data_IF_493466005879
#
_entry.id   IF_493466005879
#
_cell.length_a   1.000
_cell.length_b   1.000
_cell.length_c   1.000
_cell.angle_alpha   90.00
_cell.angle_beta   90.00
_cell.angle_gamma   90.00
#
_symmetry.space_group_name_H-M   'P 1'
#
loop_
_entity.id
_entity.type
_entity.pdbx_description
1 polymer ?
#
# COMPACT_ATOMS: atom_id res chain seq x y z
N UNK A 1 10.54 -9.31 -7.36
CA UNK A 1 11.32 -8.18 -7.57
C UNK A 1 11.95 -8.39 -8.63
N UNK A 2 12.73 -6.80 -9.32
CA UNK A 2 13.37 -6.98 -10.47
C UNK A 2 13.62 -5.90 -10.44
N UNK A 3 14.93 -5.86 -11.14
CA UNK A 3 16.50 -4.78 -11.10
C UNK A 3 16.66 -3.97 -12.70
N UNK A 4 16.36 -2.72 -12.66
CA UNK A 4 16.46 -2.02 -14.06
C UNK A 4 17.00 -1.09 -13.46
N UNK A 5 18.19 -1.12 -15.15
CA UNK A 5 19.46 -0.34 -14.52
C UNK A 5 19.06 0.92 -15.84
N UNK A 6 19.22 2.43 -15.30
CA UNK A 6 18.56 3.36 -16.28
C UNK A 6 19.50 3.48 -17.01
N UNK A 7 19.05 3.97 -18.54
CA UNK A 7 20.02 4.18 -19.67
C UNK A 7 19.69 5.44 -19.35
N UNK A 8 19.40 6.46 -18.28
CA UNK A 8 19.06 8.05 -18.25
C UNK A 8 19.96 8.55 -17.04
N UNK A 9 20.86 9.22 -17.19
CA UNK A 9 21.94 10.08 -15.97
C UNK A 9 21.14 11.50 -15.71
N UNK A 10 20.76 11.71 -14.36
CA UNK A 10 20.81 12.71 -14.14
C UNK A 10 22.20 14.32 -14.66
N UNK A 11 21.76 15.02 -15.10
CA UNK A 11 22.76 16.32 -15.01
C UNK A 11 22.90 16.92 -13.71
N UNK A 12 21.93 16.87 -12.71
CA UNK A 12 21.98 17.43 -11.32
C UNK A 12 21.57 16.51 -10.04
N UNK A 13 22.92 16.34 -9.45
CA UNK A 13 23.01 15.15 -8.55
C UNK A 13 22.24 15.30 -7.71
N UNK A 14 21.60 14.60 -6.66
CA UNK A 14 20.89 14.38 -5.60
C UNK A 14 20.80 15.14 -4.68
N UNK A 15 22.58 15.26 -4.12
CA UNK A 15 22.53 16.20 -3.47
C UNK A 15 22.68 17.86 -3.81
N UNK A 16 22.92 18.14 -4.92
CA UNK A 16 22.44 19.52 -5.57
C UNK A 16 21.10 19.77 -5.63
N UNK A 17 20.61 18.88 -5.80
CA UNK A 17 19.05 19.15 -5.88
C UNK A 17 18.56 19.14 -4.32
N UNK A 18 18.30 18.61 -3.41
CA UNK A 18 18.46 18.85 -2.17
C UNK A 18 18.77 19.69 -1.22
N UNK A 19 20.23 20.50 -1.83
CA UNK A 19 20.40 21.64 -1.18
C UNK A 19 20.48 23.01 -2.26
N UNK A 20 19.83 22.86 -3.31
CA UNK A 20 19.83 24.10 -3.88
C UNK A 20 18.42 24.33 -5.05
N UNK A 21 17.66 23.22 -4.80
CA UNK A 21 16.68 23.61 -5.71
C UNK A 21 15.37 23.65 -4.21
N UNK A 22 15.47 22.87 -3.26
CA UNK A 22 14.99 22.94 -1.49
C UNK A 22 15.79 23.97 -0.87
N UNK A 23 14.92 25.18 -0.60
CA UNK A 23 15.38 25.98 0.54
C UNK A 23 15.54 25.19 1.94
N UNK A 24 16.75 24.55 2.51
CA UNK A 24 16.77 24.36 4.20
C UNK A 24 16.12 22.97 4.38
N UNK A 25 16.57 22.23 3.21
CA UNK A 25 16.16 20.73 3.39
C UNK A 25 16.41 19.84 4.41
N UNK A 26 15.77 19.80 5.31
CA UNK A 26 15.90 18.90 7.14
C UNK A 26 15.19 17.53 6.81
N UNK A 27 15.49 16.78 7.86
CA UNK A 27 14.39 15.87 7.79
C UNK A 27 15.18 14.93 9.17
N UNK A 28 14.14 14.50 9.59
CA UNK A 28 14.44 14.05 11.15
C UNK A 28 14.53 12.55 10.54
N UNK A 29 15.24 11.98 11.29
CA UNK A 29 15.54 10.18 11.34
C UNK A 29 14.52 9.53 12.39
N UNK A 30 15.03 8.56 12.04
CA UNK A 30 13.84 7.61 13.28
C UNK A 30 14.98 6.69 13.74
N UNK A 31 14.94 6.19 15.00
CA UNK A 31 15.92 4.96 15.89
C UNK A 31 15.35 3.81 15.75
N UNK A 32 16.03 2.83 14.74
CA UNK A 32 15.72 1.77 14.23
C UNK A 32 16.40 0.63 15.14
N UNK A 33 15.74 -0.33 16.25
CA UNK A 33 16.85 -1.51 16.68
C UNK A 33 16.82 -2.63 15.79
N UNK A 34 18.13 -3.10 16.04
CA UNK A 34 18.09 -3.99 15.07
C UNK A 34 18.10 -5.26 15.37
N UNK A 35 17.48 -5.58 16.90
CA UNK A 35 16.79 -7.13 17.10
C UNK A 35 15.60 -6.63 17.80
N UNK A 36 14.23 -6.61 16.96
CA UNK A 36 13.31 -5.88 17.83
C UNK A 36 12.46 -6.57 18.54
N UNK A 37 12.72 -7.76 18.37
CA UNK A 37 12.68 -8.71 19.41
C UNK A 37 12.74 -9.28 20.82
N UNK A 38 13.70 -7.78 20.95
CA UNK A 38 14.46 -7.64 22.03
C UNK A 38 13.75 -6.86 22.84
N UNK A 39 12.33 -6.14 22.09
CA UNK A 39 11.68 -4.71 23.18
C UNK A 39 10.44 -4.82 22.98
N UNK A 40 10.13 -3.93 24.26
CA UNK A 40 8.56 -4.47 24.30
C UNK A 40 7.78 -3.05 23.25
N UNK A 41 6.59 -3.03 23.49
CA UNK A 41 6.26 -1.87 22.77
C UNK A 41 5.86 -0.57 23.18
N UNK A 42 6.46 -0.17 24.05
CA UNK A 42 6.60 1.01 24.61
C UNK A 42 7.78 1.35 24.54
N UNK A 43 8.97 0.92 23.72
CA UNK A 43 10.24 0.96 23.62
C UNK A 43 10.26 1.10 21.94
N UNK A 44 8.83 0.50 21.22
CA UNK A 44 9.09 1.11 19.93
C UNK A 44 8.63 2.13 19.47
N UNK A 45 7.77 2.69 20.43
CA UNK A 45 7.40 4.10 20.34
C UNK A 45 8.33 4.97 20.74
N UNK A 46 9.13 4.82 21.44
CA UNK A 46 10.30 5.71 21.85
C UNK A 46 11.09 5.72 21.11
N UNK A 47 11.19 4.25 20.28
CA UNK A 47 12.16 4.36 19.26
C UNK A 47 12.16 5.33 18.13
N UNK A 48 10.85 5.56 17.78
CA UNK A 48 10.42 6.23 16.96
C UNK A 48 10.34 7.58 16.92
N UNK A 49 10.28 8.28 18.21
CA UNK A 49 9.79 9.48 18.46
C UNK A 49 11.71 9.76 18.81
N UNK A 50 12.90 9.20 19.18
CA UNK A 50 13.61 9.71 19.30
C UNK A 50 14.86 9.73 18.52
N UNK A 51 13.82 10.25 17.10
CA UNK A 51 14.63 10.54 16.04
C UNK A 51 15.85 12.19 15.96
N UNK A 52 16.79 12.24 15.45
CA UNK A 52 17.31 13.51 15.36
C UNK A 52 17.59 14.30 13.95
N UNK A 53 16.93 15.40 14.05
CA UNK A 53 17.13 16.35 12.51
C UNK A 53 18.63 16.41 11.88
N UNK A 54 18.24 16.64 10.81
CA UNK A 54 19.80 16.81 10.17
C UNK A 54 19.24 17.39 8.63
N UNK A 55 20.64 17.83 8.11
CA UNK A 55 20.22 18.21 6.70
C UNK A 55 21.53 16.96 6.36
N UNK A 56 21.41 17.23 4.92
CA UNK A 56 21.44 16.24 4.07
C UNK A 56 22.81 15.42 4.32
N UNK A 57 23.72 16.60 4.02
CA UNK A 57 25.24 16.69 4.36
C UNK A 57 26.00 16.08 5.63
N UNK A 58 25.21 16.66 6.76
CA UNK A 58 25.48 16.14 8.37
C UNK A 58 25.25 14.89 8.60
N UNK A 59 24.07 14.11 8.10
CA UNK A 59 23.69 12.85 8.19
C UNK A 59 24.77 12.09 7.38
N UNK A 60 25.43 12.14 6.06
CA UNK A 60 26.62 11.67 5.32
C UNK A 60 27.86 11.42 6.11
N UNK A 61 27.76 13.07 6.79
CA UNK A 61 29.30 12.49 7.63
C UNK A 61 29.41 11.96 8.99
N UNK A 62 27.67 11.74 9.22
CA UNK A 62 27.81 10.91 10.63
C UNK A 62 27.68 9.55 10.49
N UNK A 63 26.85 8.85 8.95
CA UNK A 63 26.89 7.87 8.74
C UNK A 63 28.40 7.38 8.11
N UNK A 64 29.22 7.77 7.52
CA UNK A 64 30.35 7.51 7.18
C UNK A 64 31.42 7.76 8.36
N UNK A 65 31.36 8.59 9.42
CA UNK A 65 31.94 8.48 10.24
C UNK A 65 31.42 6.93 11.53
N UNK A 66 30.77 6.57 11.11
CA UNK A 66 30.10 5.76 12.26
C UNK A 66 30.87 4.08 11.56
N UNK A 67 30.55 4.27 10.33
CA UNK A 67 31.26 3.33 9.30
C UNK A 67 32.99 2.69 9.27
N UNK A 68 33.66 4.59 9.08
CA UNK A 68 34.94 4.59 9.24
C UNK A 68 35.23 3.64 10.93
N UNK A 69 33.88 3.98 11.83
CA UNK A 69 34.89 3.52 13.66
C UNK A 69 34.63 2.05 13.10
N UNK A 70 34.14 1.02 12.34
CA UNK A 70 33.09 -0.21 12.51
C UNK A 70 34.20 -1.19 11.60
N UNK A 71 34.69 -0.37 10.48
CA UNK A 71 35.42 -0.83 9.89
C UNK A 71 37.08 -0.64 9.16
N UNK A 72 37.17 0.57 10.29
CA UNK A 72 39.02 1.09 9.89
C UNK A 72 39.10 1.27 8.61
N UNK A 73 37.92 2.05 7.99
CA UNK A 73 38.43 2.12 6.30
C UNK A 73 36.80 3.02 6.30
N UNK A 74 37.67 4.23 4.57
CA UNK A 74 36.53 5.32 4.87
C UNK A 74 35.69 4.93 3.68
N UNK A 75 36.34 3.40 2.59
CA UNK A 75 35.90 3.35 1.92
C UNK A 75 34.81 2.28 1.85
N UNK A 76 34.24 2.34 0.88
CA UNK A 76 32.87 1.12 0.47
C UNK A 76 33.82 -0.50 0.28
N UNK A 77 32.84 -1.26 1.24
CA UNK A 77 33.21 -2.85 1.18
C UNK A 77 32.67 -3.88 0.47
N UNK A 78 32.91 -4.47 0.04
CA UNK A 78 32.33 -5.63 -0.85
C UNK A 78 31.18 -6.04 -0.46
N UNK A 79 29.88 -6.17 -1.22
CA UNK A 79 28.64 -6.33 -0.97
C UNK A 79 28.21 -7.47 -0.48
N UNK A 80 29.07 -8.68 -0.62
CA UNK A 80 28.96 -9.95 -0.05
C UNK A 80 29.95 -10.23 1.22
N UNK A 81 30.62 -9.30 1.51
CA UNK A 81 31.34 -9.07 2.60
C UNK A 81 30.23 -8.47 3.56
N UNK A 82 29.63 -7.44 3.40
CA UNK A 82 28.51 -6.28 4.06
C UNK A 82 27.37 -7.01 4.48
N UNK A 83 26.84 -8.10 3.48
CA UNK A 83 25.57 -8.71 3.83
C UNK A 83 26.05 -10.29 4.81
N UNK A 84 26.79 -10.88 5.05
CA UNK A 84 27.41 -11.46 5.48
C UNK A 84 27.72 -10.66 6.94
N UNK A 85 28.15 -9.63 7.44
CA UNK A 85 28.54 -8.86 8.09
C UNK A 85 26.85 -8.52 8.96
N UNK A 86 25.99 -8.04 7.67
CA UNK A 86 24.57 -8.20 8.59
C UNK A 86 23.35 -8.43 9.14
N UNK A 87 23.66 -10.31 8.60
CA UNK A 87 23.20 -11.34 9.05
C UNK A 87 24.17 -11.27 10.16
N UNK A 88 25.00 -11.32 10.44
CA UNK A 88 26.12 -11.69 11.76
C UNK A 88 25.78 -10.66 12.72
N UNK A 89 25.25 -10.05 12.69
CA UNK A 89 24.90 -8.24 13.46
C UNK A 89 23.54 -8.68 14.06
N UNK A 90 22.63 -9.24 12.85
CA UNK A 90 21.00 -9.38 13.36
C UNK A 90 21.15 -10.34 14.66
N UNK A 91 21.77 -11.82 14.12
CA UNK A 91 22.21 -12.84 14.93
C UNK A 91 23.17 -12.69 16.19
N UNK A 92 23.68 -11.94 16.04
CA UNK A 92 24.61 -12.25 17.86
C UNK A 92 25.57 -10.69 17.92
N UNK A 93 25.18 -9.68 17.42
CA UNK A 93 25.67 -8.54 17.08
C UNK A 93 25.47 -7.45 18.49
N UNK A 94 26.57 -6.52 18.65
CA UNK A 94 26.23 -5.96 19.75
C UNK A 94 25.66 -4.53 19.90
N UNK A 95 25.78 -3.82 18.48
CA UNK A 95 24.78 -2.76 17.85
C UNK A 95 23.51 -2.94 18.25
N UNK A 96 22.49 -2.07 18.79
CA UNK A 96 21.27 -2.15 19.44
C UNK A 96 20.30 -1.13 18.64
N UNK A 97 20.90 -0.27 17.93
CA UNK A 97 19.96 0.55 17.08
C UNK A 97 20.91 1.01 15.74
N UNK A 98 20.29 1.61 14.80
CA UNK A 98 20.57 2.34 13.94
C UNK A 98 19.65 3.48 13.54
N UNK A 99 20.58 4.79 12.74
CA UNK A 99 19.06 5.71 12.54
C UNK A 99 19.14 5.77 10.77
N UNK A 100 17.63 6.18 10.77
CA UNK A 100 17.13 5.97 9.55
C UNK A 100 16.37 6.75 9.02
N UNK A 101 15.82 7.61 8.01
CA UNK A 101 14.96 8.37 7.63
C UNK A 101 14.09 7.94 6.69
N UNK A 102 13.14 7.24 6.97
CA UNK A 102 12.25 6.75 5.96
C UNK A 102 11.15 7.61 5.85
N UNK A 103 10.49 7.43 4.23
CA UNK A 103 8.96 8.36 4.95
C UNK A 103 9.49 9.94 4.79
N UNK A 104 10.10 10.63 4.29
CA UNK A 104 10.48 11.84 3.72
C UNK A 104 9.68 12.16 3.10
N UNK A 105 9.65 13.87 2.89
CA UNK A 105 8.84 14.41 2.19
C UNK A 105 9.76 14.71 1.42
N UNK A 106 8.94 14.75 -0.18
CA UNK A 106 9.54 15.41 -1.38
C UNK A 106 11.18 14.64 -2.18
N UNK A 107 11.46 14.65 -3.22
CA UNK A 107 12.01 14.50 -4.24
C UNK A 107 13.76 14.69 -4.30
N UNK A 108 14.76 14.61 -5.01
CA UNK A 108 15.98 14.01 -5.50
C UNK A 108 16.05 14.05 -6.77
N UNK A 109 15.00 14.00 -7.68
CA UNK A 109 14.61 14.12 -9.23
C UNK A 109 14.87 15.35 -9.41
N UNK A 110 15.90 15.95 -9.95
CA UNK A 110 15.93 17.70 -10.85
C UNK A 110 14.49 18.10 -11.32
N UNK A 111 14.36 19.62 -10.98
CA UNK A 111 13.04 19.76 -12.07
C UNK A 111 13.67 20.79 -12.83
N UNK A 112 14.99 20.83 -12.97
CA UNK A 112 15.34 21.55 -14.41
C UNK A 112 15.65 20.28 -16.06
N UNK A 113 14.72 21.82 -16.60
CA UNK A 113 14.32 21.41 -18.41
C UNK A 113 15.26 20.12 -18.77
N UNK A 114 16.66 20.69 -18.52
CA UNK A 114 17.58 20.30 -19.00
C UNK A 114 18.15 18.75 -18.67
N UNK A 115 17.56 18.42 -17.73
CA UNK A 115 17.97 16.95 -16.89
C UNK A 115 16.94 15.65 -17.60
N UNK A 116 18.19 14.64 -18.15
CA UNK A 116 17.36 14.01 -18.67
C UNK A 116 16.78 13.01 -18.19
N UNK A 117 16.93 12.75 -16.63
CA UNK A 117 16.66 11.75 -16.02
C UNK A 117 14.88 12.34 -15.38
N UNK A 118 15.09 13.76 -14.91
CA UNK A 118 14.05 14.43 -14.19
C UNK A 118 13.24 15.13 -15.00
N UNK A 119 13.41 15.09 -16.35
CA UNK A 119 12.40 14.99 -17.51
C UNK A 119 11.64 13.75 -17.84
N UNK A 120 12.43 13.07 -17.84
CA UNK A 120 11.68 11.64 -18.21
C UNK A 120 10.27 11.26 -17.33
N UNK A 121 10.08 10.15 -17.88
CA UNK A 121 8.71 9.59 -16.98
C UNK A 121 9.04 8.41 -16.34
N UNK A 122 10.59 8.24 -15.93
CA UNK A 122 11.01 7.69 -14.91
C UNK A 122 11.18 8.41 -13.77
N UNK A 123 11.05 9.35 -13.81
CA UNK A 123 10.76 10.25 -12.50
C UNK A 123 9.48 9.95 -11.62
N UNK A 124 9.41 9.43 -10.92
CA UNK A 124 9.38 9.02 -9.63
C UNK A 124 7.62 10.14 -9.44
N UNK A 125 7.80 11.53 -9.10
CA UNK A 125 7.16 11.90 -9.56
C UNK A 125 6.28 12.00 -10.10
N UNK A 126 6.05 11.41 -11.31
CA UNK A 126 5.23 11.91 -12.53
C UNK A 126 4.49 10.06 -12.34
N UNK A 127 5.34 8.91 -11.89
CA UNK A 127 4.59 7.51 -12.43
C UNK A 127 3.21 7.67 -11.84
N UNK A 128 2.64 7.90 -11.00
CA UNK A 128 1.43 7.98 -10.41
C UNK A 128 0.07 8.66 -11.29
N UNK A 129 0.86 9.22 -11.94
CA UNK A 129 -0.16 10.30 -12.79
C UNK A 129 -0.18 9.52 -14.55
N UNK A 130 0.86 8.87 -14.92
CA UNK A 130 1.17 8.45 -16.09
C UNK A 130 -0.28 7.69 -16.97
N UNK A 131 -0.62 7.84 -18.22
CA UNK A 131 -1.64 7.66 -18.80
C UNK A 131 -2.29 5.74 -18.26
N UNK A 132 -1.37 4.69 -18.08
CA UNK A 132 -1.56 3.64 -17.53
C UNK A 132 -1.96 3.33 -16.01
N UNK A 133 -1.37 4.16 -14.98
CA UNK A 133 -1.19 4.14 -13.79
C UNK A 133 -2.41 4.27 -13.51
N UNK A 134 -3.24 3.49 -12.93
CA UNK A 134 -4.88 3.67 -12.37
C UNK A 134 -5.13 4.55 -11.37
N UNK A 135 -3.73 4.65 -10.48
CA UNK A 135 -3.97 6.21 -9.56
C UNK A 135 -4.00 7.30 -10.10
N UNK A 136 -3.82 7.47 -11.25
CA UNK A 136 -3.87 8.67 -12.02
C UNK A 136 -5.32 8.94 -11.55
N UNK A 137 -6.40 8.46 -11.27
CA UNK A 137 -8.15 8.39 -11.05
C UNK A 137 -8.30 8.89 -9.80
N UNK A 138 -7.38 8.51 -8.96
CA UNK A 138 -7.70 9.28 -7.36
C UNK A 138 -7.33 10.97 -7.36
N UNK A 139 -8.73 11.66 -6.89
CA UNK A 139 -8.88 13.11 -6.71
C UNK A 139 -7.76 13.69 -5.69
N UNK A 140 -7.12 12.63 -4.87
CA UNK A 140 -6.68 13.29 -3.45
C UNK A 140 -5.07 12.54 -3.78
N UNK A 141 -3.87 13.55 -3.17
CA UNK A 141 -2.87 12.95 -3.19
C UNK A 141 -2.67 12.33 -1.66
N UNK A 142 -1.99 11.38 -1.74
CA UNK A 142 -1.50 10.41 -0.70
C UNK A 142 0.22 10.18 -0.31
N UNK A 143 0.63 10.10 0.44
CA UNK A 143 2.44 10.14 0.46
C UNK A 143 2.45 8.52 0.45
N UNK A 144 3.64 8.48 -0.47
CA UNK A 144 3.91 7.14 -0.57
C UNK A 144 3.69 6.46 -1.86
N UNK A 145 2.04 6.58 -1.95
CA UNK A 145 1.39 6.01 -3.12
C UNK A 145 1.01 6.96 -4.09
N UNK A 146 0.60 8.37 -4.28
CA UNK A 146 0.51 9.16 -5.41
C UNK A 146 1.76 9.96 -5.38
N UNK A 147 2.48 10.60 -4.20
CA UNK A 147 3.49 11.10 -3.98
C UNK A 147 4.82 10.28 -3.89
N UNK A 148 5.68 10.58 -4.35
CA UNK A 148 7.28 9.31 -3.88
C UNK A 148 7.58 10.43 -2.60
N UNK A 149 8.59 9.14 -1.69
CA UNK A 149 8.84 9.74 -0.77
C UNK A 149 10.49 9.08 -0.80
N UNK A 150 11.39 9.85 0.26
CA UNK A 150 13.09 9.72 0.43
C UNK A 150 13.17 8.89 1.13
N UNK A 151 14.18 8.43 1.30
CA UNK A 151 14.68 6.98 2.10
C UNK A 151 16.59 6.97 2.01
N UNK A 152 16.54 7.93 3.36
CA UNK A 152 18.17 7.99 3.64
C UNK A 152 18.82 7.32 4.40
N UNK A 153 19.35 6.35 4.29
CA UNK A 153 19.82 5.23 4.91
C UNK A 153 21.09 5.04 5.54
N UNK A 154 21.83 4.40 6.73
CA UNK A 154 23.52 4.64 7.03
C UNK A 154 23.51 3.01 6.70
N UNK A 155 24.55 2.60 7.08
CA UNK A 155 25.21 1.53 7.29
C UNK A 155 24.28 0.30 8.43
N UNK A 156 23.37 -0.61 7.57
CA UNK A 156 22.75 -1.79 8.28
C UNK A 156 21.22 -1.47 8.75
N UNK A 157 20.67 0.22 8.31
CA UNK A 157 19.67 0.79 8.15
C UNK A 157 18.77 -0.42 7.20
N UNK A 158 17.50 -0.53 7.69
CA UNK A 158 16.69 -1.58 6.90
C UNK A 158 15.55 -1.51 7.17
N UNK A 159 14.88 -2.34 5.67
CA UNK A 159 13.58 -2.06 5.56
C UNK A 159 13.28 -3.76 6.26
N UNK A 160 12.41 -3.97 7.03
CA UNK A 160 11.84 -5.37 7.19
C UNK A 160 10.60 -6.38 6.41
N UNK A 161 10.34 -7.64 6.34
CA UNK A 161 9.73 -8.18 5.47
C UNK A 161 8.31 -7.38 5.63
N UNK A 162 7.82 -7.36 4.44
CA UNK A 162 6.59 -6.41 4.33
C UNK A 162 5.94 -6.85 2.55
N UNK A 163 4.96 -6.74 2.52
CA UNK A 163 3.98 -5.84 1.42
C UNK A 163 3.49 -4.45 0.92
N UNK A 164 3.31 -3.98 -0.15
CA UNK A 164 3.07 -2.92 -0.35
C UNK A 164 1.33 -3.03 0.04
N UNK A 165 1.53 -1.43 0.69
CA UNK A 165 -0.43 -1.00 1.51
C UNK A 165 -1.07 -2.12 -0.66
N UNK A 166 -2.36 -2.64 -0.20
CA UNK A 166 -3.50 -2.63 -1.01
C UNK A 166 -2.69 -3.76 -2.14
N UNK A 167 -1.42 -4.20 -1.98
CA UNK A 167 -0.89 -5.15 -2.89
C UNK A 167 -0.27 -4.20 -4.00
N UNK A 168 -0.59 -3.19 -3.89
CA UNK A 168 0.15 -2.10 -4.99
C UNK A 168 1.57 -2.56 -5.55
N UNK A 169 2.09 -2.27 -6.57
CA UNK A 169 3.22 -2.51 -7.48
C UNK A 169 4.55 -1.19 -6.10
N UNK A 170 5.30 -1.60 -6.37
CA UNK A 170 6.21 -0.16 -5.88
C UNK A 170 7.77 -0.42 -6.40
N UNK A 171 7.92 1.36 -6.92
CA UNK A 171 9.54 1.44 -7.96
C UNK A 171 10.28 2.37 -7.17
N UNK A 172 11.20 1.77 -7.01
CA UNK A 172 12.36 2.45 -5.76
C UNK A 172 13.38 2.61 -6.32
N UNK A 173 13.97 4.19 -6.55
CA UNK A 173 15.15 4.99 -7.64
C UNK A 173 16.55 4.89 -6.60
N UNK A 174 17.26 4.53 -6.77
CA UNK A 174 18.64 5.03 -5.80
C UNK A 174 19.59 5.93 -6.59
N UNK A 175 19.21 7.04 -5.65
CA UNK A 175 19.68 8.31 -6.31
C UNK A 175 21.67 8.64 -6.22
N UNK A 176 22.16 8.12 -4.88
CA UNK A 176 23.35 8.22 -4.54
C UNK A 176 23.79 7.32 -3.13
N UNK A 177 25.02 7.62 -2.93
CA UNK A 177 25.57 6.64 -1.81
C UNK A 177 25.91 4.97 -2.29
N UNK A 178 26.14 4.58 -0.99
CA UNK A 178 26.52 2.86 -1.16
C UNK A 178 24.79 2.01 -1.24
N UNK A 179 25.32 0.90 -1.97
CA UNK A 179 24.57 0.12 -2.33
C UNK A 179 23.23 -0.40 -1.48
N UNK A 180 22.55 -1.25 -1.96
CA UNK A 180 20.86 -1.32 -1.20
C UNK A 180 20.79 -3.24 -1.12
N UNK A 181 20.74 -4.03 -0.27
CA UNK A 181 20.67 -5.41 -0.90
C UNK A 181 19.15 -5.84 -0.81
N UNK A 182 18.83 -5.76 -1.37
CA UNK A 182 16.86 -6.58 -1.44
C UNK A 182 16.65 -8.13 -1.31
N UNK A 183 16.08 -8.60 -0.13
CA UNK A 183 15.49 -9.97 -1.16
C UNK A 183 13.92 -10.02 -1.19
N UNK A 184 13.72 -10.85 -2.24
CA UNK A 184 12.30 -10.60 -2.80
C UNK A 184 11.24 -11.75 -2.80
N UNK A 185 10.33 -12.47 -2.42
CA UNK A 185 9.66 -13.21 -2.36
C UNK A 185 8.42 -12.94 -3.46
N UNK A 186 8.33 -13.83 -5.01
CA UNK A 186 7.03 -13.91 -6.16
C UNK A 186 5.68 -13.48 -5.20
N UNK A 187 4.50 -12.89 -5.62
CA UNK A 187 3.37 -12.66 -5.33
C UNK A 187 2.67 -14.31 -5.10
N UNK A 188 2.92 -14.93 -5.91
CA UNK A 188 2.23 -16.56 -5.74
C UNK A 188 2.84 -17.15 -4.32
N UNK A 189 3.59 -17.05 -4.12
CA UNK A 189 4.34 -17.22 -2.72
C UNK A 189 3.61 -16.62 -1.48
N UNK A 190 3.22 -15.54 -1.37
CA UNK A 190 2.61 -15.16 -0.55
C UNK A 190 2.10 -16.04 0.71
N UNK A 191 1.48 -16.74 0.81
CA UNK A 191 0.77 -17.41 1.46
C UNK A 191 1.66 -18.58 2.26
N UNK A 192 2.33 -19.32 1.46
CA UNK A 192 3.50 -20.11 1.87
C UNK A 192 4.37 -19.39 2.79
N UNK A 193 5.26 -17.80 2.46
CA UNK A 193 5.90 -17.14 3.06
C UNK A 193 5.54 -16.94 4.62
N UNK A 194 3.73 -16.58 4.38
CA UNK A 194 3.23 -15.94 5.82
C UNK A 194 2.68 -17.34 6.60
N UNK A 195 2.40 -18.53 6.06
CA UNK A 195 2.79 -20.12 6.59
C UNK A 195 3.94 -20.32 7.38
N UNK A 196 5.03 -20.15 6.45
CA UNK A 196 6.57 -20.10 7.31
C UNK A 196 6.83 -19.49 8.83
N UNK A 197 6.02 -18.03 7.94
CA UNK A 197 6.71 -17.01 9.15
C UNK A 197 5.39 -17.33 10.22
N UNK A 198 4.56 -17.91 10.26
CA UNK A 198 3.75 -17.83 11.27
C UNK A 198 4.30 -19.14 12.34
N UNK A 199 4.74 -20.49 11.73
CA UNK A 199 5.38 -21.64 12.21
C UNK A 199 6.89 -21.48 12.67
N UNK A 200 7.59 -20.73 12.08
CA UNK A 200 8.96 -20.72 12.47
C UNK A 200 9.46 -19.62 13.16
N UNK A 201 9.08 -18.41 13.10
CA UNK A 201 9.65 -16.98 13.67
C UNK A 201 8.64 -16.34 14.66
N UNK A 202 7.33 -16.69 14.52
CA UNK A 202 6.34 -15.98 15.83
C UNK A 202 6.43 -16.90 16.95
N UNK A 203 6.25 -16.82 18.34
CA UNK A 203 5.73 -17.72 18.79
C UNK A 203 4.41 -17.41 18.56
N UNK A 204 3.82 -18.49 19.39
CA UNK A 204 1.42 -18.19 19.48
C UNK A 204 1.34 -17.07 20.50
N UNK A 205 2.36 -16.61 21.42
CA UNK A 205 2.30 -15.33 22.33
C UNK A 205 2.23 -13.94 21.51
N UNK A 206 2.86 -14.04 20.00
CA UNK A 206 2.50 -12.64 19.43
C UNK A 206 1.68 -13.00 18.43
N UNK A 207 1.32 -13.36 18.44
CA UNK A 207 -0.14 -13.55 17.32
C UNK A 207 -1.29 -13.02 18.09
N UNK A 208 -1.65 -12.09 17.40
CA UNK A 208 -3.15 -11.05 18.14
C UNK A 208 -4.97 -12.25 17.12
N UNK A 209 -4.10 -12.48 16.15
CA UNK A 209 -5.52 -13.27 15.54
C UNK A 209 -5.13 -14.60 16.07
N UNK A 210 -6.16 -15.53 15.78
CA UNK A 210 -6.23 -17.17 15.62
C UNK A 210 -6.16 -17.23 14.29
N UNK A 211 -5.07 -17.99 13.73
CA UNK A 211 -5.61 -18.96 12.02
C UNK A 211 -4.69 -18.22 11.15
N UNK A 212 -5.00 -18.25 9.93
CA UNK A 212 -4.02 -18.04 8.67
C UNK A 212 -3.59 -16.42 8.62
N UNK A 213 -4.08 -15.68 8.98
CA UNK A 213 -3.78 -14.36 8.83
C UNK A 213 -3.30 -13.60 10.12
N UNK A 214 -3.11 -14.04 11.06
CA UNK A 214 -2.37 -13.46 12.47
C UNK A 214 -0.70 -12.84 12.14
N UNK A 215 0.05 -13.68 11.01
CA UNK A 215 1.40 -13.61 10.98
C UNK A 215 1.22 -12.48 10.12
N UNK A 216 0.33 -11.74 8.94
CA UNK A 216 0.25 -10.60 8.09
C UNK A 216 -0.20 -9.57 9.02
N UNK A 217 -0.94 -9.83 9.93
CA UNK A 217 -1.74 -8.69 11.13
C UNK A 217 -0.25 -7.99 11.40
N UNK A 218 0.23 -8.78 12.28
CA UNK A 218 1.60 -8.29 12.87
C UNK A 218 3.20 -8.02 11.45
N UNK A 219 2.54 -8.61 10.60
CA UNK A 219 3.96 -8.18 9.22
C UNK A 219 3.50 -6.54 8.50
N UNK A 220 2.13 -6.55 8.82
CA UNK A 220 2.21 -4.92 8.16
C UNK A 220 2.50 -4.11 9.36
N UNK A 221 3.32 -4.38 10.67
CA UNK A 221 3.91 -3.07 11.09
C UNK A 221 5.91 -2.99 10.95
N UNK A 222 5.90 -3.88 9.59
CA UNK A 222 6.88 -3.76 9.28
C UNK A 222 8.06 -3.74 10.04
N UNK A 223 8.43 -4.78 10.81
CA UNK A 223 8.92 -4.57 12.18
C UNK A 223 10.10 -6.32 12.43
N UNK A 224 9.61 -7.19 11.56
CA UNK A 224 10.08 -8.17 11.67
C UNK A 224 11.13 -8.41 10.41
N UNK A 225 12.63 -8.97 10.74
CA UNK A 225 13.54 -9.22 10.26
C UNK A 225 14.34 -10.50 10.43
N UNK A 226 14.25 -11.57 9.54
CA UNK A 226 14.84 -12.36 9.64
C UNK A 226 15.46 -13.08 8.20
N UNK A 227 16.50 -14.09 8.21
CA UNK A 227 17.40 -14.18 7.48
C UNK A 227 16.56 -15.09 6.19
N UNK A 228 16.71 -14.81 4.39
CA UNK A 228 16.46 -15.52 3.70
C UNK A 228 16.39 -17.19 4.19
N UNK A 229 17.09 -17.59 4.91
CA UNK A 229 17.97 -18.64 4.88
C UNK A 229 16.54 -20.10 5.58
N UNK A 230 15.77 -19.34 6.34
CA UNK A 230 14.75 -19.76 7.00
C UNK A 230 13.51 -20.33 5.75
N UNK A 231 13.54 -19.01 5.14
CA UNK A 231 12.09 -19.54 4.13
C UNK A 231 12.83 -20.27 2.84
N UNK A 232 14.01 -20.67 2.45
CA UNK A 232 14.89 -21.66 1.98
C UNK A 232 14.54 -23.07 2.32
N UNK A 233 15.06 -22.97 3.30
CA UNK A 233 14.98 -24.37 4.72
C UNK A 233 13.07 -24.59 3.97
N UNK A 234 12.30 -24.02 4.25
CA UNK A 234 10.94 -24.76 3.95
C UNK A 234 10.47 -24.51 2.08
N UNK A 235 11.31 -24.43 1.46
CA UNK A 235 10.77 -24.58 0.21
C UNK A 235 9.91 -23.17 -0.72
N UNK A 236 10.24 -21.73 0.10
CA UNK A 236 9.72 -20.63 -0.13
C UNK A 236 10.97 -19.99 -1.34
N UNK A 237 10.57 -19.89 -2.05
CA UNK A 237 11.41 -19.11 -3.47
C UNK A 237 12.39 -17.35 -2.59
N UNK A 238 13.69 -17.77 -2.89
CA UNK A 238 13.77 -16.15 -2.33
C UNK A 238 14.58 -15.77 -3.54
N UNK A 239 14.50 -14.86 -3.94
CA UNK A 239 15.43 -13.97 -5.22
C UNK A 239 16.13 -12.75 -4.21
N UNK A 240 17.57 -12.57 -4.69
CA UNK A 240 18.43 -11.06 -4.01
C UNK A 240 18.46 -10.42 -5.66
N UNK A 241 18.45 -8.75 -4.98
CA UNK A 241 19.05 -8.02 -5.54
C UNK A 241 19.69 -6.88 -5.09
N UNK A 242 20.99 -6.90 -5.70
CA UNK A 242 21.79 -5.60 -5.07
C UNK A 242 21.65 -4.16 -5.96
N UNK A 243 21.26 -3.24 -5.44
CA UNK A 243 20.72 -1.99 -5.90
C UNK A 243 21.66 -0.76 -5.69
N UNK A 244 22.60 -0.71 -6.93
CA UNK A 244 23.59 0.61 -6.87
C UNK A 244 22.96 1.73 -7.66
N UNK A 245 23.61 3.09 -7.17
CA UNK A 245 22.79 4.39 -7.45
C UNK A 245 22.47 4.24 -9.60
N UNK A 246 21.64 4.77 -9.92
CA UNK A 246 21.50 4.90 -10.57
C UNK A 246 20.50 3.65 -11.22
N UNK A 247 20.12 2.87 -10.42
CA UNK A 247 18.80 1.44 -10.63
C UNK A 247 17.84 1.49 -10.11
N UNK A 248 16.96 1.26 -10.49
CA UNK A 248 15.41 0.96 -10.17
C UNK A 248 15.54 -0.54 -9.77
N UNK A 249 14.65 -0.33 -8.45
CA UNK A 249 14.30 -1.81 -8.17
C UNK A 249 12.73 -1.94 -8.41
N UNK A 250 11.77 -2.79 -8.88
CA UNK A 250 10.64 -2.95 -8.68
C UNK A 250 9.87 -4.28 -7.93
N UNK A 251 8.94 -3.90 -7.19
CA UNK A 251 8.34 -4.73 -6.52
C UNK A 251 6.88 -5.22 -7.22
N UNK A 252 6.29 -6.45 -7.36
CA UNK A 252 5.01 -7.08 -7.56
C UNK A 252 4.34 -7.03 -6.90
N UNK A 253 2.73 -6.59 -7.45
CA UNK A 253 1.66 -6.79 -6.49
C UNK A 253 1.76 -8.43 -5.79
N UNK A 254 1.51 -7.98 -4.17
CA UNK A 254 1.69 -9.03 -3.19
C UNK A 254 3.40 -9.64 -3.06
N UNK A 255 4.14 -9.15 -3.71
CA UNK A 255 5.66 -9.67 -3.14
C UNK A 255 6.23 -8.99 -2.04
N UNK A 256 6.33 -9.92 -1.33
CA UNK A 256 7.10 -10.06 0.02
C UNK A 256 8.68 -9.46 -0.18
N UNK A 257 9.32 -8.24 0.51
CA UNK A 257 10.72 -8.05 0.47
C UNK A 257 10.93 -7.35 1.62
N UNK A 258 12.15 -7.25 1.84
CA UNK A 258 12.92 -6.98 3.04
C UNK A 258 14.39 -6.67 2.07
N UNK A 259 15.36 -6.27 3.16
CA UNK A 259 16.25 -5.64 2.55
C UNK A 259 17.13 -4.42 3.63
N UNK A 260 18.20 -4.01 3.59
CA UNK A 260 19.19 -3.67 4.03
C UNK A 260 20.57 -2.42 3.20
N UNK A 261 21.14 -1.37 4.05
CA UNK A 261 21.53 -0.58 3.31
C UNK A 261 23.51 -0.57 3.84
N UNK A 262 24.46 -0.32 2.81
CA UNK A 262 25.54 -0.84 2.89
C UNK A 262 25.95 0.06 3.68
N UNK A 263 25.83 1.17 3.57
CA UNK A 263 26.67 2.21 4.15
C UNK A 263 25.27 3.82 3.93
N UNK A 264 25.95 4.97 4.13
CA UNK A 264 25.23 6.16 3.67
C UNK A 264 24.79 6.23 2.12
N UNK A 265 23.26 6.24 2.28
CA UNK A 265 22.60 5.91 0.80
C UNK A 265 21.42 6.93 0.78
N UNK A 266 20.64 7.37 -0.29
CA UNK A 266 19.49 8.26 -0.83
C UNK A 266 19.09 7.90 -1.89
N UNK A 267 17.49 7.08 -1.83
CA UNK A 267 16.44 6.54 -2.42
C UNK A 267 15.30 7.23 -2.21
N UNK A 268 14.88 6.53 -3.69
CA UNK A 268 13.17 7.48 -3.85
C UNK A 268 12.29 6.25 -4.44
N UNK A 269 10.97 6.12 -3.30
CA UNK A 269 10.04 5.33 -3.73
C UNK A 269 8.62 5.96 -3.87
N UNK A 270 8.01 5.12 -4.86
CA UNK A 270 6.64 5.34 -4.57
C UNK A 270 5.67 4.32 -5.63
N UNK A 271 4.51 3.74 -4.96
CA UNK A 271 3.20 3.32 -5.26
C UNK A 271 3.00 3.34 -6.70
N UNK A 272 2.82 2.45 -7.41
CA UNK A 272 1.98 2.30 -8.80
C UNK A 272 0.76 1.02 -8.48
N UNK A 273 -0.15 1.30 -10.06
CA UNK A 273 -1.17 0.20 -9.87
C UNK A 273 -1.31 0.14 -11.42
N UNK A 274 -1.53 -0.70 -12.40
CA UNK A 274 -2.10 -1.24 -13.33
C UNK A 274 -3.21 -1.80 -13.54
N UNK A 275 -3.35 -2.09 -14.54
CA UNK A 275 -4.93 -2.97 -14.97
C UNK A 275 -4.58 -4.16 -14.52
N UNK A 276 -3.66 -4.64 -14.41
CA UNK A 276 -3.13 -6.14 -14.19
C UNK A 276 -3.50 -6.42 -12.55
N UNK A 277 -3.38 -5.15 -11.50
CA UNK A 277 -3.29 -5.41 -10.13
C UNK A 277 -4.11 -5.89 -9.67
N UNK A 278 -6.31 -5.69 -10.60
CA UNK A 278 -7.37 -5.39 -9.82
C UNK A 278 -7.63 -6.61 -9.07
N UNK A 279 -7.09 -7.87 -9.46
CA UNK A 279 -7.15 -9.11 -9.26
C UNK A 279 -6.38 -9.17 -7.39
N UNK A 280 -5.42 -8.27 -8.13
CA UNK A 280 -4.25 -8.43 -6.18
C UNK A 280 -5.40 -7.21 -4.78
N UNK A 281 -6.11 -6.27 -5.70
CA UNK A 281 -6.66 -4.88 -5.04
C UNK A 281 -7.57 -5.78 -4.47
N UNK A 282 -8.47 -6.72 -4.96
CA UNK A 282 -9.80 -7.30 -4.10
C UNK A 282 -9.37 -8.21 -3.47
N UNK A 283 -8.24 -9.09 -3.27
CA UNK A 283 -7.51 -9.88 -2.14
C UNK A 283 -6.95 -9.02 -1.50
N UNK A 284 -6.63 -7.98 -1.24
CA UNK A 284 -6.31 -7.21 -0.40
C UNK A 284 -7.99 -6.59 0.33
N UNK A 285 -8.80 -5.83 -0.58
CA UNK A 285 -10.02 -5.67 -0.26
C UNK A 285 -10.27 -6.27 1.01
N UNK A 286 -10.43 -7.65 0.81
CA UNK A 286 -10.99 -8.75 1.55
C UNK A 286 -10.49 -9.07 2.88
N UNK A 287 -8.70 -8.77 3.01
CA UNK A 287 -8.49 -9.21 4.12
C UNK A 287 -8.31 -7.53 4.52
N UNK A 288 -8.20 -6.71 4.26
CA UNK A 288 -8.54 -5.31 4.69
C UNK A 288 -10.12 -5.50 5.62
N UNK A 289 -10.98 -6.10 5.29
CA UNK A 289 -12.24 -6.28 5.69
C UNK A 289 -12.31 -7.09 6.78
N UNK A 290 -11.65 -8.35 6.52
CA UNK A 290 -11.15 -9.48 7.36
C UNK A 290 -10.80 -9.13 9.01
N UNK A 291 -9.91 -8.02 8.53
CA UNK A 291 -9.17 -7.86 10.12
C UNK A 291 -9.43 -6.23 10.45
N UNK A 292 -11.04 -6.21 10.38
CA UNK A 292 -11.60 -4.70 10.40
C UNK A 292 -10.88 -3.34 10.50
N UNK A 293 -9.83 -3.27 9.49
CA UNK A 293 -9.43 -2.36 8.69
C UNK A 293 -9.94 -1.49 7.95
N UNK A 294 -9.52 -0.20 7.61
CA UNK A 294 -10.03 0.77 6.87
C UNK A 294 -8.82 0.54 5.63
N UNK A 295 -9.57 0.24 4.16
CA UNK A 295 -8.46 0.25 3.38
C UNK A 295 -8.28 1.31 2.68
N UNK A 296 -6.99 1.50 2.14
CA UNK A 296 -6.60 2.56 1.90
C UNK A 296 -6.87 3.58 0.29
N UNK A 297 -7.22 2.96 -0.58
CA UNK A 297 -7.78 3.12 -1.26
C UNK A 297 -9.05 2.46 -1.78
N UNK A 298 -9.83 3.86 -2.51
CA UNK A 298 -11.26 3.43 -2.81
C UNK A 298 -11.80 2.32 -4.17
N UNK A 299 -11.28 1.03 -3.62
CA UNK A 299 -10.99 0.14 -5.15
C UNK A 299 -11.80 -0.05 -5.81
N UNK A 300 -13.30 0.24 -5.40
CA UNK A 300 -14.23 -0.15 -6.11
C UNK A 300 -14.69 1.37 -6.97
N UNK A 301 -14.55 2.23 -6.52
CA UNK A 301 -14.21 3.32 -7.25
C UNK A 301 -13.59 3.49 -8.68
N UNK A 302 -11.67 2.77 -8.21
CA UNK A 302 -11.08 2.62 -8.89
C UNK A 302 -11.62 1.58 -10.27
N UNK A 303 -12.32 0.64 -9.91
CA UNK A 303 -12.56 -0.20 -10.97
C UNK A 303 -14.00 0.16 -11.76
N UNK A 304 -14.93 0.82 -10.98
CA UNK A 304 -15.92 1.79 -11.96
C UNK A 304 -15.68 2.80 -12.96
N UNK A 305 -14.18 3.46 -12.48
CA UNK A 305 -14.00 4.49 -13.44
C UNK A 305 -13.21 4.52 -14.45
N UNK A 306 -12.01 3.41 -14.17
CA UNK A 306 -11.42 2.48 -15.14
C UNK A 306 -12.55 1.56 -16.60
N UNK A 307 -13.64 1.02 -15.83
CA UNK A 307 -14.56 -0.13 -16.63
C UNK A 307 -15.28 1.07 -17.44
N UNK A 308 -15.75 2.55 -16.66
CA UNK A 308 -16.11 3.37 -17.98
C UNK A 308 -15.69 3.71 -19.24
N UNK A 309 -14.25 4.33 -18.42
CA UNK A 309 -13.10 4.34 -19.65
C UNK A 309 -12.86 4.11 -20.88
N UNK A 310 -12.89 2.57 -20.57
CA UNK A 310 -12.84 1.62 -21.75
C UNK A 310 -13.74 0.60 -21.94
N UNK A 311 -15.29 1.29 -21.73
CA UNK A 311 -15.96 1.62 -22.56
C UNK A 311 -16.58 2.44 -23.52
N UNK A 312 -15.84 4.15 -22.72
CA UNK A 312 -15.96 5.18 -23.94
C UNK A 312 -15.15 5.27 -24.94
N UNK A 313 -14.45 4.29 -24.88
CA UNK A 313 -12.94 4.34 -26.03
C UNK A 313 -13.47 3.55 -26.94
N UNK A 314 -14.62 3.18 -27.39
CA UNK A 314 -15.17 2.34 -28.70
C UNK A 314 -14.79 2.62 -29.80
N UNK A 315 -13.35 2.98 -30.15
CA UNK A 315 -12.53 2.78 -31.53
C UNK A 315 -12.44 1.19 -31.89
N UNK A 316 -12.18 1.23 -33.39
CA UNK A 316 -12.04 -0.34 -32.97
C UNK A 316 -10.49 -0.90 -32.94
N UNK A 317 -10.22 -1.77 -32.21
CA UNK A 317 -9.09 -2.16 -31.48
C UNK A 317 -7.95 -1.91 -31.91
N UNK A 318 -6.97 -0.82 -31.19
CA UNK A 318 -5.67 -0.14 -31.33
C UNK A 318 -5.01 -1.98 -31.29
N UNK A 319 -4.24 -1.89 -32.75
CA UNK A 319 -3.64 -2.80 -33.39
C UNK A 319 -2.30 -3.29 -32.44
N UNK A 320 -2.10 -1.92 -31.30
CA UNK A 320 -0.62 -1.96 -30.63
C UNK A 320 -0.67 -2.29 -29.52
N UNK A 321 -1.77 -3.31 -28.43
CA UNK A 321 -2.19 -3.37 -27.30
C UNK A 321 -1.54 -4.30 -26.82
N UNK A 322 -0.81 -4.57 -25.96
CA UNK A 322 0.14 -5.51 -25.10
C UNK A 322 -0.07 -6.82 -24.50
N UNK A 323 0.12 -8.37 -24.74
CA UNK A 323 -0.56 -9.17 -23.99
C UNK A 323 -0.84 -8.77 -22.24
N UNK A 324 -0.29 -7.89 -21.88
CA UNK A 324 -0.16 -7.65 -19.94
C UNK A 324 -1.31 -6.91 -20.32
N UNK A 325 -1.74 -5.87 -21.18
CA UNK A 325 -2.30 -4.49 -20.74
C UNK A 325 -3.76 -5.11 -21.61
N UNK A 326 -3.86 -5.98 -22.18
CA UNK A 326 -5.09 -6.66 -22.87
C UNK A 326 -5.91 -7.66 -21.33
N UNK A 327 -4.84 -8.12 -20.56
CA UNK A 327 -4.82 -9.03 -19.49
C UNK A 327 -5.43 -8.17 -18.55
N UNK A 328 -5.12 -6.89 -18.26
CA UNK A 328 -5.19 -6.24 -17.28
C UNK A 328 -6.74 -5.12 -17.57
N UNK A 329 -6.79 -5.50 -18.79
CA UNK A 329 -8.59 -4.72 -19.56
C UNK A 329 -9.45 -5.93 -19.07
N UNK A 330 -9.22 -6.77 -19.51
CA UNK A 330 -9.92 -8.11 -18.98
C UNK A 330 -10.32 -8.32 -17.50
N UNK A 331 -8.92 -8.22 -16.69
CA UNK A 331 -9.28 -8.00 -15.65
C UNK A 331 -10.27 -6.97 -14.54
N UNK A 332 -9.95 -5.73 -14.92
CA UNK A 332 -11.04 -4.51 -14.80
C UNK A 332 -12.37 -5.02 -14.99
N UNK A 333 -12.61 -5.70 -16.50
CA UNK A 333 -14.17 -5.54 -17.09
C UNK A 333 -14.59 -7.14 -15.85
N UNK A 334 -13.40 -7.89 -15.64
CA UNK A 334 -14.52 -8.72 -15.13
C UNK A 334 -14.80 -8.61 -13.66
N UNK A 335 -13.93 -7.71 -12.94
CA UNK A 335 -14.06 -7.15 -11.81
C UNK A 335 -15.67 -5.99 -11.37
N UNK A 336 -15.73 -5.12 -12.82
CA UNK A 336 -16.56 -4.63 -12.72
C UNK A 336 -17.59 -5.01 -12.91
N UNK A 337 -17.86 -6.52 -14.09
CA UNK A 337 -19.18 -7.36 -13.87
C UNK A 337 -19.50 -7.87 -12.51
N UNK A 338 -18.61 -8.30 -12.00
CA UNK A 338 -18.89 -9.35 -10.74
C UNK A 338 -19.67 -8.35 -9.64
N UNK A 339 -18.92 -6.82 -9.59
CA UNK A 339 -19.51 -5.70 -8.51
C UNK A 339 -21.10 -5.15 -8.99
N UNK A 340 -21.09 -4.81 -9.93
CA UNK A 340 -22.51 -4.66 -10.57
C UNK A 340 -23.56 -6.01 -10.35
N UNK A 341 -23.14 -7.02 -10.50
CA UNK A 341 -24.28 -8.29 -10.41
C UNK A 341 -24.33 -8.57 -8.96
N UNK A 342 -23.49 -8.06 -7.86
CA UNK A 342 -23.56 -8.30 -6.28
C UNK A 342 -24.65 -7.21 -6.48
N UNK A 343 -24.06 -5.87 -6.47
CA UNK A 343 -24.62 -4.72 -6.23
C UNK A 343 -26.28 -4.94 -6.43
N UNK A 344 -26.73 -5.57 -7.84
CA UNK A 344 -27.92 -5.99 -8.29
C UNK A 344 -28.82 -6.56 -7.27
N UNK A 345 -28.11 -7.57 -7.01
CA UNK A 345 -28.59 -8.43 -6.39
C UNK A 345 -29.09 -8.24 -4.78
N UNK A 346 -27.89 -7.37 -4.39
CA UNK A 346 -28.47 -6.82 -2.77
C UNK A 346 -29.18 -5.74 -2.76
N UNK A 347 -29.40 -5.28 -3.49
CA UNK A 347 -30.54 -3.98 -4.01
C UNK A 347 -31.84 -4.57 -4.16
N UNK A 348 -31.88 -5.80 -5.18
CA UNK A 348 -33.69 -6.32 -5.04
C UNK A 348 -33.35 -6.86 -3.75
N UNK A 349 -32.60 -7.04 -3.10
CA UNK A 349 -32.90 -8.18 -1.91
C UNK A 349 -33.58 -7.05 -0.79
N UNK A 350 -32.39 -6.10 -0.79
CA UNK A 350 -33.27 -4.44 0.06
C UNK A 350 -34.42 -4.19 0.32
N UNK A 351 -35.07 -4.15 -1.33
CA UNK A 351 -36.09 -3.07 -1.63
C UNK A 351 -36.58 -4.85 -1.59
N UNK A 352 -36.86 -6.00 -1.61
CA UNK A 352 -38.10 -6.92 -1.40
C UNK A 352 -37.85 -7.07 0.33
N UNK A 353 -37.05 -6.80 1.07
CA UNK A 353 -37.40 -6.58 2.49
C UNK A 353 -38.29 -5.85 3.16
N UNK A 354 -37.91 -4.12 2.19
CA UNK A 354 -39.42 -3.45 3.02
C UNK A 354 -38.78 -2.43 4.20
N UNK A 355 -37.09 -2.75 4.02
CA UNK A 355 -36.69 -1.80 5.13
C UNK A 355 -35.72 -0.59 4.86
N UNK A 356 -35.68 -0.82 3.56
CA UNK A 356 -35.30 0.44 3.04
C UNK A 356 -36.33 1.90 2.49
N UNK A 357 -37.16 2.95 3.26
CA UNK A 357 -38.10 3.21 2.51
C UNK A 357 -37.73 4.74 1.70
N UNK A 358 -35.99 4.65 1.67
CA UNK A 358 -36.08 6.47 1.17
C UNK A 358 -34.80 6.02 0.12
N UNK A 359 -34.97 6.31 -1.50
CA UNK A 359 -33.75 6.11 -2.12
C UNK A 359 -32.99 7.90 -2.46
N UNK A 360 -31.94 8.13 -2.56
CA UNK A 360 -31.71 9.58 -2.17
C UNK A 360 -30.19 9.26 -3.30
N UNK A 361 -30.47 10.17 -4.17
CA UNK A 361 -29.39 10.52 -5.00
C UNK A 361 -28.11 10.76 -4.70
N UNK A 362 -26.82 9.68 -4.36
CA UNK A 362 -25.75 9.72 -3.58
C UNK A 362 -24.95 10.51 -5.20
N UNK A 363 -24.44 11.85 -4.58
CA UNK A 363 -23.36 12.56 -5.46
C UNK A 363 -21.75 12.86 -4.59
N UNK A 364 -21.79 12.25 -3.38
CA UNK A 364 -20.35 12.44 -3.35
C UNK A 364 -19.80 10.95 -3.16
N UNK A 365 -18.96 10.47 -3.92
CA UNK A 365 -18.09 9.43 -4.60
C UNK A 365 -17.72 8.54 -3.24
N UNK A 366 -17.97 8.71 -1.99
CA UNK A 366 -17.99 7.86 -1.10
C UNK A 366 -18.88 6.47 -1.66
N UNK A 367 -18.41 5.57 -1.96
CA UNK A 367 -18.90 4.26 -2.00
C UNK A 367 -18.29 3.60 -0.64
N UNK A 368 -19.30 3.53 0.33
CA UNK A 368 -19.42 3.23 1.71
C UNK A 368 -19.32 1.74 1.62
N UNK A 369 -17.92 0.49 1.51
CA UNK A 369 -17.99 -0.30 2.14
C UNK A 369 -18.52 -0.64 3.24
N UNK A 370 -19.29 -1.39 3.78
CA UNK A 370 -19.81 -1.99 4.58
C UNK A 370 -19.28 -3.05 5.27
N UNK A 371 -18.05 -2.94 5.76
CA UNK A 371 -17.62 -3.72 6.68
C UNK A 371 -16.75 -2.93 7.79
N UNK A 372 -17.56 -2.15 8.22
CA UNK A 372 -17.28 -1.34 9.84
C UNK A 372 -18.54 -1.28 10.42
N UNK A 373 -18.49 -2.11 11.08
CA UNK A 373 -18.90 -2.60 12.51
C UNK A 373 -18.54 -1.09 13.31
N UNK A 374 -19.52 -0.44 14.29
CA UNK A 374 -19.49 0.27 15.03
C UNK A 374 -19.56 2.27 14.96
N UNK A 375 -20.12 2.88 16.13
CA UNK A 375 -21.08 3.66 15.43
C UNK A 375 -20.98 5.33 15.59
N UNK A 376 -21.41 6.07 14.29
CA UNK A 376 -21.17 7.46 14.65
C UNK A 376 -22.32 7.79 13.77
N UNK A 377 -23.46 8.32 14.66
CA UNK A 377 -24.39 9.20 14.28
C UNK A 377 -25.70 9.06 13.65
N UNK A 378 -26.75 8.18 14.43
CA UNK A 378 -28.08 8.97 14.48
C UNK A 378 -27.82 10.34 14.72
N UNK A 379 -27.37 11.16 13.88
CA UNK A 379 -27.65 12.10 13.72
C UNK A 379 -29.22 12.88 12.88
N UNK A 380 -29.81 12.37 13.57
CA UNK A 380 -30.88 13.29 12.87
C UNK A 380 -31.09 15.11 12.77
N UNK A 381 -31.85 15.11 11.92
CA UNK A 381 -31.56 16.11 11.16
C UNK A 381 -32.77 17.39 12.19
N UNK A 382 -32.15 17.98 13.09
CA UNK A 382 -32.61 18.71 14.13
C UNK A 382 -32.27 19.97 14.18
N UNK A 383 -32.75 21.59 13.31
CA UNK A 383 -32.34 22.60 13.84
C UNK A 383 -31.81 22.72 15.43
N UNK A 384 -30.98 23.77 15.86
CA UNK A 384 -30.89 24.28 16.76
C UNK A 384 -30.18 25.41 16.67
N UNK A 385 -31.15 25.91 16.99
CA UNK A 385 -30.57 27.40 17.76
C UNK A 385 -30.60 27.31 18.88
N UNK A 386 -29.07 28.09 19.06
CA UNK A 386 -28.85 28.09 20.41
C UNK A 386 -29.81 28.52 21.49
N UNK A 387 -29.97 28.52 22.56
CA UNK A 387 -29.97 28.98 23.83
C UNK A 387 -29.63 28.24 25.19
N UNK A 388 -28.91 29.23 26.18
CA UNK A 388 -29.03 28.52 27.49
C UNK A 388 -29.76 27.62 28.17
N UNK A 389 -30.02 27.10 29.14
CA UNK A 389 -30.14 27.02 30.34
C UNK A 389 -29.77 25.61 31.36
N UNK A 390 -29.25 25.44 32.40
CA UNK A 390 -28.92 24.48 33.46
C UNK A 390 -29.96 23.78 34.01
N UNK A 391 -29.66 22.54 34.71
CA UNK A 391 -30.00 22.26 36.02
C UNK A 391 -31.05 20.12 35.73
N UNK A 392 -29.92 19.36 36.73
CA UNK A 392 -30.30 18.70 38.24
C UNK A 392 -31.34 17.25 37.76
N UNK A 393 -31.29 16.50 38.23
CA UNK A 393 -31.49 15.71 39.36
C UNK A 393 -32.48 14.09 38.85
N UNK A 394 -31.96 12.83 39.13
CA UNK A 394 -33.04 11.81 39.97
C UNK A 394 -33.82 10.56 39.08
N UNK A 395 -33.16 9.00 39.68
CA UNK A 395 -33.73 8.49 39.80
C UNK A 395 -35.30 8.14 38.68
N UNK A 396 -35.55 6.54 38.34
CA UNK A 396 -36.27 5.69 39.03
C UNK A 396 -36.66 4.23 38.35
N UNK A 397 -36.18 3.08 39.19
CA UNK A 397 -36.32 1.71 38.49
C UNK A 397 -37.24 1.40 37.31
N UNK A 398 -37.34 0.50 36.21
CA UNK A 398 -38.17 -1.33 37.31
C UNK A 398 -38.05 -1.40 35.93
N UNK A 399 -38.50 -3.21 35.94
CA UNK A 399 -38.79 -4.20 35.50
C UNK A 399 -38.56 -5.02 34.43
N UNK A 400 -38.08 -6.26 34.55
CA UNK A 400 -38.00 -7.80 33.68
C UNK A 400 -39.55 -7.91 32.83
N UNK A 401 -39.00 -8.40 31.53
CA UNK A 401 -39.38 -9.29 31.25
C UNK A 401 -38.92 -10.40 30.15
N UNK A 402 -38.52 -11.46 30.46
CA UNK A 402 -37.64 -12.43 29.70
C UNK A 402 -38.90 -13.36 28.59
N UNK A 403 -37.75 -13.53 27.13
CA UNK A 403 -38.81 -14.21 26.29
C UNK A 403 -37.20 -14.52 25.68
N UNK A 404 -37.03 -16.09 26.06
CA UNK A 404 -36.25 -17.14 25.38
C UNK A 404 -36.99 -17.37 23.73
N UNK A 405 -36.72 -17.30 22.77
CA UNK A 405 -37.03 -18.57 21.61
C UNK A 405 -35.81 -17.61 20.43
N UNK A 406 -35.35 -18.61 20.23
CA UNK A 406 -34.35 -18.73 18.43
C UNK A 406 -33.31 -17.51 17.97
N UNK A 407 -32.18 -18.37 18.19
CA UNK A 407 -30.78 -17.93 17.87
C UNK A 407 -30.34 -17.65 16.76
N UNK A 408 -30.99 -18.26 15.64
CA UNK A 408 -30.04 -18.85 13.97
C UNK A 408 -30.53 -17.54 13.21
N UNK A 409 -31.63 -16.35 13.35
CA UNK A 409 -31.88 -15.68 12.44
C UNK A 409 -31.31 -14.34 12.87
N UNK A 410 -30.58 -13.68 13.47
CA UNK A 410 -30.47 -12.36 14.12
C UNK A 410 -28.61 -12.05 14.10
N UNK A 411 -27.88 -12.80 13.35
CA UNK A 411 -26.60 -12.71 12.75
C UNK A 411 -26.55 -12.21 11.18
N UNK A 412 -27.37 -12.27 10.73
CA UNK A 412 -27.49 -11.75 9.09
C UNK A 412 -27.69 -10.36 9.09
N UNK A 413 -29.10 -10.20 10.02
CA UNK A 413 -30.15 -8.70 9.53
C UNK A 413 -28.63 -7.65 10.37
N UNK A 414 -27.94 -7.50 10.94
CA UNK A 414 -26.73 -6.50 11.57
C UNK A 414 -26.04 -5.67 10.40
N UNK A 415 -26.20 -6.26 9.18
CA UNK A 415 -24.72 -6.43 8.24
C UNK A 415 -25.49 -5.34 7.18
N UNK A 416 -26.26 -4.92 6.72
CA UNK A 416 -26.77 -3.81 5.48
C UNK A 416 -27.24 -2.11 5.77
N UNK A 417 -26.31 -1.92 6.25
CA UNK A 417 -26.48 -0.36 6.11
C UNK A 417 -26.14 0.23 4.50
N UNK A 418 -26.87 -0.57 3.70
CA UNK A 418 -26.31 0.22 2.07
C UNK A 418 -26.58 1.53 1.74
N UNK A 419 -25.93 2.24 1.90
CA UNK A 419 -25.82 3.82 0.94
C UNK A 419 -24.95 3.88 -0.06
N UNK A 420 -25.55 3.08 -1.29
CA UNK A 420 -24.28 3.29 -2.64
C UNK A 420 -25.10 4.19 -3.75
N UNK A 421 -25.10 5.15 -4.05
CA UNK A 421 -25.52 5.43 -5.25
C UNK A 421 -24.12 6.10 -6.36
N UNK A 422 -23.83 5.51 -7.37
CA UNK A 422 -22.69 6.18 -8.66
C UNK A 422 -23.37 7.94 -8.95
N UNK A 423 -22.49 8.30 -9.10
CA UNK A 423 -22.83 9.85 -9.80
C UNK A 423 -22.20 9.40 -10.98
N UNK A 424 -23.04 9.22 -12.38
CA UNK A 424 -22.44 9.07 -13.49
C UNK A 424 -23.30 10.68 -13.95
N UNK A 425 -22.84 11.42 -15.14
CA UNK A 425 -23.18 12.03 -16.16
C UNK A 425 -24.78 11.50 -16.56
N UNK A 426 -25.87 12.23 -16.31
CA UNK A 426 -26.54 12.09 -16.59
C UNK A 426 -27.01 11.65 -18.49
N UNK A 427 -25.90 11.95 -18.97
CA UNK A 427 -26.04 12.06 -20.88
C UNK A 427 -25.41 10.56 -20.98
N UNK A 428 -24.86 9.66 -20.57
CA UNK A 428 -24.80 8.51 -20.79
C UNK A 428 -25.68 7.12 -20.31
N UNK A 429 -26.24 8.07 -19.34
CA UNK A 429 -27.55 6.83 -18.96
C UNK A 429 -28.57 6.91 -19.10
N UNK A 430 -28.92 7.71 -20.33
CA UNK A 430 -30.38 8.13 -20.84
C UNK A 430 -30.71 7.20 -21.94
N UNK A 431 -29.75 6.36 -23.01
CA UNK A 431 -29.73 5.79 -23.97
C UNK A 431 -30.15 3.57 -23.69
N UNK A 432 -29.98 3.49 -22.57
CA UNK A 432 -29.39 2.03 -22.36
C UNK A 432 -29.59 1.64 -20.65
N UNK A 433 -29.62 2.83 -19.99
CA UNK A 433 -29.57 1.94 -18.70
C UNK A 433 -28.52 0.86 -18.12
N UNK A 434 -28.16 1.29 -16.29
CA UNK A 434 -27.07 0.57 -16.10
C UNK A 434 -27.31 -1.10 -16.06
N UNK A 435 -28.14 -2.00 -16.08
CA UNK A 435 -28.68 -3.43 -16.15
C UNK A 435 -28.19 -3.51 -17.79
N UNK A 436 -28.54 -2.85 -19.50
CA UNK A 436 -27.85 -2.99 -20.20
C UNK A 436 -26.71 -2.76 -20.64
N UNK A 437 -25.79 -1.99 -19.88
CA UNK A 437 -24.74 -1.48 -19.63
C UNK A 437 -23.73 -2.62 -19.39
N UNK A 438 -23.79 -3.17 -18.62
CA UNK A 438 -23.23 -4.59 -17.81
C UNK A 438 -23.77 -5.58 -18.63
N UNK A 439 -24.88 -5.91 -19.56
CA UNK A 439 -25.21 -6.96 -20.42
C UNK A 439 -24.53 -6.79 -21.76
N UNK A 440 -24.38 -5.08 -22.41
CA UNK A 440 -23.84 -5.30 -23.49
C UNK A 440 -21.92 -5.12 -23.31
N UNK A 441 -21.74 -5.19 -22.30
CA UNK A 441 -20.37 -5.72 -21.94
C UNK A 441 -20.14 -6.93 -21.75
N UNK A 442 -21.07 -7.89 -21.56
CA UNK A 442 -20.65 -9.01 -21.37
C UNK A 442 -20.88 -9.88 -22.47
N UNK A 443 -21.79 -9.49 -22.94
CA UNK A 443 -21.72 -9.76 -24.74
C UNK A 443 -20.60 -9.25 -26.13
N UNK A 444 -19.98 -8.32 -25.62
CA UNK A 444 -19.03 -8.16 -26.44
C UNK A 444 -17.66 -8.66 -25.40
N UNK A 445 -17.57 -9.26 -24.13
CA UNK A 445 -16.47 -9.83 -24.30
C UNK A 445 -16.46 -11.43 -24.55
N UNK A 446 -17.95 -11.76 -24.40
CA UNK A 446 -18.57 -13.57 -24.62
C UNK A 446 -18.16 -13.28 -26.15
N UNK A 447 -17.60 -12.32 -27.21
CA UNK A 447 -17.91 -12.04 -28.58
C UNK A 447 -16.27 -12.25 -28.78
N UNK A 448 -15.13 -11.85 -28.26
CA UNK A 448 -13.94 -11.93 -27.69
C UNK A 448 -13.29 -13.23 -27.60
N UNK A 449 -14.31 -14.23 -27.08
CA UNK A 449 -14.46 -15.62 -26.77
C UNK A 449 -14.72 -16.66 -28.03
N UNK A 450 -14.30 -16.48 -29.03
CA UNK A 450 -14.46 -17.21 -30.15
C UNK A 450 -12.55 -17.89 -30.33
N UNK A 451 -12.27 -19.05 -30.18
CA UNK A 451 -10.91 -20.00 -30.80
C UNK A 451 -11.67 -20.44 -32.19
N UNK A 452 -11.30 -19.91 -33.44
CA UNK A 452 -11.23 -20.85 -34.67
C UNK A 452 -9.41 -20.68 -34.86
#
# INVERSE_FOLDING_TARGET
ICKIISPLTATVPAGAVLMKEKSNFEFTTRVQPLRLAEWDSDDKVTFFMSGRNYTFREYEKMANKVFARRYCSGGSLPDSFLEKEFWKEIACGKTETVEYACDVDGSAFSSAPGDPLGSSKWNLNKVSRLPKSTLRLLETSIPGITEPMLYIGMLFSMFAWHVEDHYLYSINYQHCGASKTWYGIPGSAALKFEKVVREEVYSDDILSADGEDGAFDVLLGKTTIFPPKILLDHGVPVYKAVQNPGEFIVTFPRAYHAGFSHGFNCGEAVNFAMGDWFPFGAIASCRYAHLNRLPLLPHEELICKEAVLLNSSSKPENLDITPTELSGQRSIKTAFVHLIRFLHVARWSLVKSGLCTGLVSNTYGTIVSILKDQPFLLGSSSNYNRDNDDDDDDEEKSKEEDDEDNDDGLHIARIFGLGINFGFDQKILKDKGFLSFGLDLLDRIEQTQVPG
#
